data_IF_651086742078
#
_entry.id   IF_651086742078
#
_cell.length_a   1.000
_cell.length_b   1.000
_cell.length_c   1.000
_cell.angle_alpha   90.00
_cell.angle_beta   90.00
_cell.angle_gamma   90.00
#
_symmetry.space_group_name_H-M   'P 1'
#
loop_
_entity.id
_entity.type
_entity.pdbx_description
1 polymer ?
#
# COMPACT_ATOMS: atom_id res chain seq x y z
N UNK A 1 -21.01 -25.82 10.03
CA UNK A 1 -21.00 -24.69 8.71
C UNK A 1 -20.38 -23.87 9.34
N UNK A 2 -19.02 -22.87 9.20
CA UNK A 2 -18.96 -21.66 9.64
C UNK A 2 -19.81 -20.77 8.84
N UNK A 3 -20.51 -19.96 9.42
CA UNK A 3 -22.10 -19.03 8.78
C UNK A 3 -21.09 -18.11 7.90
N UNK A 4 -21.20 -17.95 6.65
CA UNK A 4 -20.71 -17.23 5.60
C UNK A 4 -20.90 -15.47 6.25
N UNK A 5 -22.07 -15.44 7.38
CA UNK A 5 -21.90 -14.14 7.67
C UNK A 5 -21.39 -13.84 8.77
N UNK A 6 -20.57 -14.79 9.51
CA UNK A 6 -19.74 -14.42 10.00
C UNK A 6 -18.34 -14.35 9.98
N UNK A 7 -17.95 -15.24 8.82
CA UNK A 7 -16.68 -14.86 8.18
C UNK A 7 -16.63 -13.09 7.09
N UNK A 8 -17.57 -12.63 6.83
CA UNK A 8 -18.36 -12.00 6.11
C UNK A 8 -17.68 -10.71 7.24
N UNK A 9 -18.02 -10.90 8.06
CA UNK A 9 -18.11 -10.21 9.32
C UNK A 9 -16.30 -9.74 9.61
N UNK A 10 -15.60 -10.54 9.78
CA UNK A 10 -14.15 -10.67 10.17
C UNK A 10 -13.28 -10.24 8.30
N UNK A 11 -14.29 -10.61 7.27
CA UNK A 11 -13.68 -9.20 6.41
C UNK A 11 -13.98 -7.71 6.55
N UNK A 12 -15.15 -7.70 7.43
CA UNK A 12 -15.39 -6.34 7.46
C UNK A 12 -14.46 -5.73 8.60
N UNK A 13 -14.15 -6.45 9.24
CA UNK A 13 -13.33 -5.63 10.53
C UNK A 13 -11.53 -5.59 10.41
N UNK A 14 -11.01 -6.62 8.81
CA UNK A 14 -10.13 -6.61 8.57
C UNK A 14 -9.91 -5.37 7.22
N UNK A 15 -11.36 -5.14 6.63
CA UNK A 15 -10.96 -3.60 5.67
C UNK A 15 -11.01 -2.68 6.46
N UNK A 16 -11.88 -2.28 7.46
CA UNK A 16 -11.21 -1.32 8.39
C UNK A 16 -10.42 -0.73 8.90
N UNK A 17 -9.62 -1.89 9.30
CA UNK A 17 -8.00 -1.41 9.41
C UNK A 17 -7.30 -1.65 7.83
N UNK A 18 -7.30 -2.22 6.95
CA UNK A 18 -6.64 -1.37 5.58
C UNK A 18 -7.19 -0.31 5.13
N UNK A 19 -8.44 0.39 5.44
CA UNK A 19 -8.59 1.25 5.02
C UNK A 19 -7.44 2.35 5.62
N UNK A 20 -7.68 2.39 7.50
CA UNK A 20 -6.91 3.04 8.40
C UNK A 20 -5.53 3.14 7.89
N UNK A 21 -4.97 2.28 7.26
CA UNK A 21 -3.86 1.69 7.58
C UNK A 21 -3.12 2.43 5.84
N UNK A 22 -4.14 2.31 5.21
CA UNK A 22 -3.94 3.18 3.37
C UNK A 22 -4.05 4.50 3.54
N UNK A 23 -5.27 5.00 4.36
CA UNK A 23 -5.43 6.28 4.62
C UNK A 23 -4.18 7.32 5.56
N UNK A 24 -4.21 6.26 6.48
CA UNK A 24 -2.40 7.17 7.41
C UNK A 24 -1.04 7.29 6.35
N UNK A 25 -0.89 5.81 5.55
CA UNK A 25 -0.18 6.27 4.33
C UNK A 25 0.05 7.15 3.19
N UNK A 26 -1.08 7.64 3.37
CA UNK A 26 -1.50 8.52 2.02
C UNK A 26 -1.26 10.04 2.76
N UNK A 27 -1.44 10.04 4.08
CA UNK A 27 -1.14 11.47 4.43
C UNK A 27 0.11 11.63 4.82
N UNK A 28 0.87 10.81 5.06
CA UNK A 28 2.38 10.88 4.93
C UNK A 28 3.19 10.62 3.75
N UNK A 29 2.12 10.01 2.64
CA UNK A 29 2.88 10.52 1.24
C UNK A 29 2.40 11.98 1.07
N UNK A 30 1.68 12.74 1.38
CA UNK A 30 1.33 14.32 1.07
C UNK A 30 2.71 14.76 1.78
N UNK A 31 2.80 15.00 2.64
CA UNK A 31 3.77 15.21 3.53
C UNK A 31 5.27 15.56 2.48
N UNK A 32 5.39 13.66 2.17
CA UNK A 32 6.72 13.99 1.76
C UNK A 32 6.72 14.73 0.07
N UNK A 33 5.61 14.46 -0.58
CA UNK A 33 5.28 15.43 -1.70
C UNK A 33 5.42 16.58 -1.17
N UNK A 34 5.09 17.52 -0.20
CA UNK A 34 5.76 18.87 -0.16
C UNK A 34 7.42 18.71 -0.25
N UNK A 35 7.71 17.85 0.64
CA UNK A 35 9.61 17.92 0.83
C UNK A 35 9.68 17.65 -0.42
N UNK A 36 9.63 17.03 -1.29
CA UNK A 36 10.14 16.60 -3.00
C UNK A 36 10.37 17.76 -3.73
N UNK A 37 8.70 18.63 -3.59
CA UNK A 37 8.67 19.82 -4.61
C UNK A 37 9.33 20.90 -3.86
N UNK A 38 9.35 21.09 -3.10
CA UNK A 38 10.57 22.17 -2.58
C UNK A 38 12.26 21.64 -2.36
N UNK A 39 12.44 20.45 -2.52
CA UNK A 39 13.38 19.76 -3.01
C UNK A 39 13.77 20.16 -4.46
N UNK A 40 12.74 20.18 -5.28
CA UNK A 40 12.78 19.87 -6.82
C UNK A 40 12.92 18.63 -7.44
N UNK A 41 12.87 17.41 -6.22
CA UNK A 41 13.13 15.83 -6.13
C UNK A 41 11.60 15.30 -7.17
N UNK A 42 11.95 14.16 -8.14
CA UNK A 42 11.08 13.23 -9.03
C UNK A 42 10.18 12.78 -7.65
N UNK A 43 8.81 12.84 -8.14
CA UNK A 43 7.73 12.08 -6.97
C UNK A 43 8.03 10.61 -7.17
N UNK A 44 7.94 10.05 -8.75
CA UNK A 44 8.37 8.46 -8.72
C UNK A 44 9.82 8.14 -8.14
N UNK A 45 9.46 7.11 -7.59
CA UNK A 45 11.21 6.76 -7.06
C UNK A 45 11.18 5.17 -7.50
N UNK A 46 11.48 4.52 -8.36
CA UNK A 46 11.09 3.01 -8.80
C UNK A 46 11.99 2.21 -7.77
N UNK A 47 13.35 3.05 -7.53
CA UNK A 47 14.29 2.22 -6.38
C UNK A 47 13.40 2.33 -5.21
N UNK A 48 12.92 2.35 -4.71
CA UNK A 48 11.93 2.89 -3.34
C UNK A 48 11.50 1.41 -3.61
N UNK A 49 10.34 2.02 -4.07
CA UNK A 49 8.99 0.57 -4.79
C UNK A 49 9.73 -0.42 -4.81
N UNK A 50 11.27 -0.82 -5.70
CA UNK A 50 11.40 -2.08 -5.46
C UNK A 50 11.99 -2.55 -4.53
N UNK A 51 12.74 -1.47 -3.55
CA UNK A 51 12.79 -2.30 -2.20
C UNK A 51 11.73 -2.50 -1.10
N UNK A 52 10.52 -2.07 -1.54
CA UNK A 52 9.42 -2.58 -0.41
C UNK A 52 8.94 -3.73 -1.12
N UNK A 53 8.79 -4.14 -2.61
CA UNK A 53 8.42 -5.07 -2.89
C UNK A 53 9.42 -6.21 -2.48
N UNK A 54 10.78 -6.62 -2.86
CA UNK A 54 11.79 -7.12 -2.56
C UNK A 54 11.74 -7.26 -0.45
N UNK A 55 11.21 -6.39 -0.02
CA UNK A 55 11.13 -6.71 1.52
C UNK A 55 9.48 -7.19 2.07
N UNK A 56 8.27 -7.74 0.81
CA UNK A 56 7.80 -9.08 1.18
C UNK A 56 8.31 -10.37 0.54
N UNK A 57 9.27 -10.47 -0.28
CA UNK A 57 9.58 -11.55 -0.76
C UNK A 57 10.04 -12.94 0.95
N UNK A 58 9.80 -13.85 0.25
CA UNK A 58 10.54 -15.00 1.40
C UNK A 58 9.48 -14.39 2.86
N UNK A 59 8.72 -13.70 2.28
CA UNK A 59 7.75 -13.40 3.76
C UNK A 59 6.73 -14.21 3.73
N UNK A 60 5.85 -14.26 2.16
CA UNK A 60 4.87 -14.94 1.42
C UNK A 60 4.68 -15.73 0.79
N UNK A 61 3.64 -16.47 0.62
CA UNK A 61 3.89 -17.79 -0.26
C UNK A 61 4.22 -16.94 -1.35
N UNK A 62 4.22 -17.66 -2.43
CA UNK A 62 4.37 -17.53 -4.06
C UNK A 62 3.06 -16.66 -4.81
N UNK A 63 2.04 -17.34 -3.84
CA UNK A 63 0.48 -17.11 -4.44
C UNK A 63 0.12 -15.92 -3.69
N UNK A 64 0.69 -15.42 -2.57
CA UNK A 64 0.14 -14.30 -1.80
C UNK A 64 1.37 -13.00 -2.25
N UNK A 65 2.36 -13.57 -2.26
CA UNK A 65 3.09 -12.59 -3.16
C UNK A 65 3.02 -12.02 -4.30
N UNK A 66 2.10 -12.49 -5.12
CA UNK A 66 1.99 -12.17 -6.68
C UNK A 66 0.59 -11.55 -6.61
N UNK A 67 0.03 -11.64 -5.57
CA UNK A 67 -1.52 -10.64 -5.04
C UNK A 67 -1.37 -9.33 -4.20
N UNK A 68 -0.21 -9.17 -3.22
CA UNK A 68 0.68 -8.22 -2.53
C UNK A 68 1.17 -7.16 -3.53
N UNK A 69 2.06 -8.08 -5.03
CA UNK A 69 2.98 -7.43 -5.37
C UNK A 69 1.91 -6.73 -6.64
N UNK A 70 0.91 -7.24 -6.96
CA UNK A 70 -0.35 -6.61 -7.64
C UNK A 70 -1.02 -5.39 -6.91
N UNK A 71 -1.71 -5.62 -5.73
CA UNK A 71 -1.81 -4.26 -4.88
C UNK A 71 -0.90 -3.41 -5.10
N UNK A 72 0.42 -3.43 -4.33
CA UNK A 72 0.92 -2.58 -3.82
C UNK A 72 1.86 -1.42 -4.98
N UNK A 73 1.75 -2.03 -6.36
CA UNK A 73 1.79 -1.39 -7.61
C UNK A 73 0.89 -0.77 -7.60
N UNK A 74 -0.68 -0.53 -7.37
CA UNK A 74 -1.69 0.28 -7.59
C UNK A 74 -1.75 1.20 -6.13
N UNK A 75 -1.46 0.77 -4.93
CA UNK A 75 -1.26 1.52 -3.80
C UNK A 75 -0.02 2.49 -4.44
N UNK A 76 1.46 2.31 -5.09
CA UNK A 76 1.80 3.58 -5.15
C UNK A 76 1.50 4.49 -6.26
N UNK A 77 0.87 3.89 -7.36
CA UNK A 77 0.10 5.30 -8.31
C UNK A 77 -0.58 6.42 -7.56
N UNK A 78 -1.44 5.55 -6.22
CA UNK A 78 -2.20 6.01 -5.82
C UNK A 78 -1.60 7.22 -4.91
N UNK A 79 -0.47 7.12 -4.60
CA UNK A 79 0.48 7.81 -3.63
C UNK A 79 1.37 9.35 -4.36
N UNK A 80 1.28 8.88 -5.79
CA UNK A 80 1.97 9.15 -6.18
C UNK A 80 0.97 10.31 -7.13
N UNK A 81 -0.34 10.64 -7.04
CA UNK A 81 -1.50 10.91 -7.26
C UNK A 81 -1.50 11.78 -6.41
N UNK A 82 -1.27 12.06 -4.83
CA UNK A 82 -1.61 12.62 -3.79
C UNK A 82 0.05 13.43 -3.37
N UNK A 83 1.05 13.03 -4.29
CA UNK A 83 2.23 13.51 -3.69
C UNK A 83 2.49 15.16 -4.73
N UNK A 84 1.58 15.73 -5.41
CA UNK A 84 1.80 16.99 -6.58
C UNK A 84 1.71 18.07 -5.85
#
# INVERSE_FOLDING_TARGET
>A
MEDIKALRKKIDEIDAQLVKAFTDRIAVCEEIGKIKKEKGMPIVDEAREAEIIEAFKGKLSERDFGYVKSLYKRIFTLCEACQK
#
